data_IF_248576908158
#
_entry.id   IF_248576908158
#
_cell.length_a   1.000
_cell.length_b   1.000
_cell.length_c   1.000
_cell.angle_alpha   90.00
_cell.angle_beta   90.00
_cell.angle_gamma   90.00
#
_symmetry.space_group_name_H-M   'P 1'
#
loop_
_entity.id
_entity.type
_entity.pdbx_description
1 polymer ?
#
# COMPACT_ATOMS: atom_id res chain seq x y z
N UNK A 1 6.37 17.68 -20.43
CA UNK A 1 5.83 17.71 -19.24
C UNK A 1 7.19 17.30 -18.43
N UNK A 2 7.82 18.45 -17.30
CA UNK A 2 9.06 18.15 -16.68
C UNK A 2 8.77 17.51 -15.42
N UNK A 3 9.87 16.05 -15.66
CA UNK A 3 9.45 15.22 -14.73
C UNK A 3 9.74 15.37 -13.37
N UNK A 4 10.72 16.35 -13.50
CA UNK A 4 11.25 17.02 -11.71
C UNK A 4 10.27 17.75 -11.11
N UNK A 5 8.99 17.58 -11.63
CA UNK A 5 8.04 19.21 -10.28
C UNK A 5 7.79 17.69 -9.26
N UNK A 6 7.58 16.49 -9.79
CA UNK A 6 6.43 15.36 -9.23
C UNK A 6 7.49 14.83 -8.40
N UNK A 7 8.69 15.02 -8.14
CA UNK A 7 9.60 14.60 -7.17
C UNK A 7 9.65 15.33 -5.87
N UNK A 8 9.40 16.18 -6.41
CA UNK A 8 9.48 17.79 -5.49
C UNK A 8 8.37 18.01 -4.86
N UNK A 9 7.36 17.54 -5.41
CA UNK A 9 5.62 18.13 -4.79
C UNK A 9 5.33 16.73 -3.63
N UNK A 10 6.37 15.74 -3.94
CA UNK A 10 6.26 14.42 -3.01
C UNK A 10 7.43 14.70 -1.76
N UNK A 11 8.29 15.24 -1.68
CA UNK A 11 8.97 15.67 -0.95
C UNK A 11 8.55 16.93 -0.33
N UNK A 12 7.94 17.75 -0.77
CA UNK A 12 7.52 18.97 -0.23
C UNK A 12 5.82 19.14 0.37
N UNK A 13 5.41 18.36 0.32
CA UNK A 13 4.03 17.99 0.83
C UNK A 13 3.80 16.73 2.13
N UNK A 14 4.19 17.37 3.24
CA UNK A 14 3.38 16.68 4.16
C UNK A 14 2.41 15.95 4.34
N UNK A 15 1.60 16.21 3.85
CA UNK A 15 0.28 15.37 3.46
C UNK A 15 -0.24 14.14 3.07
N UNK A 16 0.66 14.51 1.82
CA UNK A 16 1.21 12.94 0.71
C UNK A 16 1.98 12.60 1.44
N UNK A 17 3.24 12.96 2.22
CA UNK A 17 3.85 11.63 3.13
C UNK A 17 3.21 10.98 4.22
N UNK A 18 2.42 11.76 4.65
CA UNK A 18 1.68 11.00 5.92
C UNK A 18 0.77 10.10 5.18
N UNK A 19 0.21 10.63 4.05
CA UNK A 19 -0.64 9.25 3.54
C UNK A 19 0.14 8.29 2.62
N UNK A 20 1.01 8.22 2.28
CA UNK A 20 2.11 7.31 1.92
C UNK A 20 2.38 6.50 2.85
N UNK A 21 3.23 7.17 3.76
CA UNK A 21 3.06 6.71 5.16
C UNK A 21 2.30 6.00 5.63
N UNK A 22 0.76 6.16 5.77
CA UNK A 22 -0.25 5.30 6.19
C UNK A 22 -0.45 4.16 5.58
N UNK A 23 -0.60 4.09 4.03
CA UNK A 23 -0.88 2.96 3.15
C UNK A 23 0.08 1.79 3.15
N UNK A 24 1.69 2.16 3.54
CA UNK A 24 2.79 1.71 3.86
C UNK A 24 2.41 0.50 4.97
N UNK A 25 1.93 1.31 6.37
CA UNK A 25 1.22 0.95 7.28
C UNK A 25 0.14 -0.33 7.03
N UNK A 26 -1.14 -0.03 6.50
CA UNK A 26 -1.92 -0.81 6.35
C UNK A 26 -1.23 -2.07 5.03
N UNK A 27 -0.26 -1.66 4.44
CA UNK A 27 0.45 -3.03 3.37
C UNK A 27 1.32 -3.88 4.56
N UNK A 28 1.89 -3.50 5.30
CA UNK A 28 2.35 -4.26 6.23
C UNK A 28 1.56 -5.34 7.25
N UNK A 29 0.49 -4.43 7.93
CA UNK A 29 -0.59 -5.00 8.37
C UNK A 29 -1.11 -5.93 8.05
N UNK A 30 -1.44 -5.70 6.67
CA UNK A 30 -2.23 -6.66 5.73
C UNK A 30 -1.07 -8.00 5.01
N UNK A 31 0.20 -7.35 5.14
CA UNK A 31 1.43 -8.78 4.85
C UNK A 31 1.51 -9.88 6.38
N UNK A 32 1.78 -8.68 7.22
CA UNK A 32 1.41 -9.66 8.22
C UNK A 32 0.36 -10.49 8.97
N UNK A 33 -0.89 -10.21 8.31
CA UNK A 33 -2.29 -10.68 8.62
C UNK A 33 -2.28 -12.10 7.65
N UNK A 34 -1.85 -11.78 6.53
CA UNK A 34 -1.90 -13.10 5.43
C UNK A 34 -0.34 -14.27 6.00
N UNK A 35 0.59 -13.51 6.57
CA UNK A 35 1.86 -14.64 6.89
C UNK A 35 1.12 -15.40 8.20
N UNK A 36 0.10 -14.75 9.52
CA UNK A 36 -0.46 -15.39 10.38
C UNK A 36 -1.53 -16.17 10.22
N UNK A 37 -2.07 -15.95 8.94
CA UNK A 37 -3.27 -17.13 8.44
C UNK A 37 -2.73 -17.86 7.49
N UNK A 38 -1.69 -18.25 6.94
CA UNK A 38 -0.69 -18.35 5.71
C UNK A 38 -1.42 -20.37 5.96
N UNK A 39 -1.37 -20.82 6.70
CA UNK A 39 -1.76 -22.49 6.61
C UNK A 39 -3.44 -22.48 6.61
N UNK A 40 -4.18 -21.62 7.00
CA UNK A 40 -5.55 -21.81 7.15
C UNK A 40 -6.40 -21.29 5.43
N UNK A 41 -5.54 -20.53 4.74
CA UNK A 41 -5.95 -20.07 3.51
C UNK A 41 -5.82 -21.02 2.29
N UNK A 42 -6.80 -21.36 1.71
CA UNK A 42 -6.72 -21.87 0.35
C UNK A 42 -5.59 -21.75 -0.20
N UNK A 43 -4.85 -22.69 -1.13
CA UNK A 43 -3.51 -22.50 -1.93
C UNK A 43 -3.64 -21.56 -2.81
N UNK A 44 -4.28 -21.35 -3.75
CA UNK A 44 -4.87 -19.78 -4.43
C UNK A 44 -4.66 -18.97 -3.97
N UNK A 45 -5.26 -18.57 -3.12
CA UNK A 45 -5.21 -17.27 -2.32
C UNK A 45 -2.97 -17.25 -1.79
N UNK A 46 -2.44 -18.25 -0.97
CA UNK A 46 -1.60 -18.21 -0.61
C UNK A 46 -0.09 -17.89 -1.85
N UNK A 47 -0.87 -18.52 -3.02
CA UNK A 47 -0.03 -18.34 -4.02
C UNK A 47 -0.20 -16.51 -4.65
N UNK A 48 -1.17 -16.06 -4.73
CA UNK A 48 -1.17 -14.57 -4.97
C UNK A 48 -0.93 -13.49 -3.97
N UNK A 49 -0.85 -14.04 -2.65
CA UNK A 49 0.12 -13.62 -1.79
C UNK A 49 1.49 -13.42 -2.14
N UNK A 50 1.89 -14.28 -2.08
CA UNK A 50 3.37 -14.62 -2.14
C UNK A 50 3.60 -13.44 -3.35
N UNK A 51 2.81 -13.83 -4.71
CA UNK A 51 3.35 -12.93 -5.90
C UNK A 51 3.72 -11.83 -5.73
N UNK A 52 2.14 -11.01 -5.09
CA UNK A 52 2.27 -9.86 -4.72
C UNK A 52 2.96 -9.32 -3.72
N UNK A 53 3.23 -9.84 -2.64
CA UNK A 53 4.06 -9.50 -1.71
C UNK A 53 5.54 -9.70 -2.39
N UNK A 54 6.01 -10.30 -3.22
CA UNK A 54 7.64 -9.96 -3.64
C UNK A 54 7.46 -8.72 -4.39
N UNK A 55 6.71 -9.18 -5.32
CA UNK A 55 6.66 -7.30 -6.68
C UNK A 55 6.35 -6.29 -5.47
N UNK A 56 5.78 -6.01 -4.10
CA UNK A 56 5.83 -5.26 -3.62
C UNK A 56 6.96 -4.68 -2.66
N UNK A 57 7.38 -6.09 -2.40
CA UNK A 57 9.01 -5.93 -1.94
C UNK A 57 9.87 -5.63 -2.38
N UNK A 58 9.99 -6.32 -4.01
CA UNK A 58 10.64 -5.78 -5.19
C UNK A 58 10.79 -3.87 -5.75
N UNK A 59 9.46 -3.44 -5.55
CA UNK A 59 9.31 -2.30 -6.12
C UNK A 59 9.33 -1.22 -5.15
N UNK A 60 9.61 -1.58 -3.37
CA UNK A 60 10.26 -0.69 -2.78
C UNK A 60 11.65 -0.73 -2.66
N UNK A 61 12.70 -2.09 -2.55
CA UNK A 61 13.78 -2.28 -2.91
C UNK A 61 14.29 -0.92 -4.61
N UNK A 62 13.42 -1.36 -5.26
CA UNK A 62 13.33 -0.54 -6.64
C UNK A 62 13.46 1.29 -6.32
N UNK A 63 12.63 1.76 -5.49
CA UNK A 63 12.50 3.27 -5.06
C UNK A 63 13.55 2.98 -4.02
N UNK A 64 13.72 2.89 -3.57
CA UNK A 64 14.40 2.94 -2.29
C UNK A 64 16.23 2.96 -3.13
N UNK A 65 16.81 2.12 -4.18
CA UNK A 65 17.74 1.91 -4.94
C UNK A 65 18.23 3.01 -6.44
N UNK A 66 16.78 3.58 -6.52
CA UNK A 66 16.87 4.70 -7.79
C UNK A 66 16.10 5.82 -7.53
N UNK A 67 16.66 7.19 -7.44
CA UNK A 67 15.90 8.70 -7.04
C UNK A 67 15.02 8.79 -8.40
N UNK A 68 15.21 8.55 -9.61
CA UNK A 68 14.54 8.14 -10.57
C UNK A 68 13.61 7.55 -10.79
N UNK A 69 12.26 7.37 -9.77
CA UNK A 69 11.37 6.23 -9.87
C UNK A 69 10.22 6.94 -10.98
N UNK A 70 10.38 6.02 -11.91
CA UNK A 70 9.43 6.22 -13.27
C UNK A 70 8.01 5.80 -12.76
N UNK A 71 7.19 6.58 -13.40
CA UNK A 71 5.53 6.21 -13.04
C UNK A 71 5.07 5.03 -13.44
N UNK A 72 5.89 4.32 -13.81
CA UNK A 72 5.25 2.96 -14.16
C UNK A 72 5.33 2.47 -12.81
N UNK A 73 6.45 2.23 -11.62
CA UNK A 73 6.88 2.00 -10.61
C UNK A 73 5.70 2.19 -9.70
N UNK A 74 5.16 3.26 -9.96
CA UNK A 74 4.07 3.54 -9.25
C UNK A 74 2.48 2.77 -9.40
N UNK A 75 2.93 2.51 -10.76
CA UNK A 75 1.41 1.81 -11.02
C UNK A 75 1.85 0.07 -10.61
N UNK A 76 2.83 -0.22 -10.97
CA UNK A 76 3.26 -1.39 -10.36
C UNK A 76 2.70 -1.91 -8.87
N UNK A 77 3.26 -1.01 -7.80
CA UNK A 77 3.28 -0.82 -6.18
C UNK A 77 2.17 -0.63 -6.03
N UNK A 78 1.02 0.08 -6.82
CA UNK A 78 -0.35 -0.27 -6.35
C UNK A 78 -1.48 -1.29 -6.43
N UNK A 79 -0.93 -2.20 -7.26
CA UNK A 79 -1.40 -3.33 -7.45
C UNK A 79 -1.29 -4.25 -6.24
N UNK A 80 0.44 -4.26 -5.91
CA UNK A 80 0.03 -5.45 -4.67
C UNK A 80 -0.60 -4.27 -3.10
N UNK A 81 0.08 -3.14 -3.21
CA UNK A 81 -0.80 -2.61 -2.07
C UNK A 81 -2.35 -2.85 -2.19
N UNK A 82 -3.00 -2.80 -3.24
CA UNK A 82 -4.16 -2.82 -3.03
C UNK A 82 -5.04 -3.94 -2.91
N UNK A 83 -4.27 -5.08 -3.23
CA UNK A 83 -4.41 -6.47 -2.61
C UNK A 83 -4.16 -6.37 -1.20
N UNK A 84 -3.37 -6.25 -0.61
CA UNK A 84 -2.95 -6.36 0.21
C UNK A 84 -3.38 -6.18 1.54
N UNK A 85 -3.57 -4.46 1.33
CA UNK A 85 -4.95 -4.49 2.00
C UNK A 85 -6.28 -3.96 2.10
N UNK A 86 -7.08 -4.90 0.68
CA UNK A 86 -8.28 -5.24 0.59
C UNK A 86 -8.50 -6.27 1.52
N UNK A 87 -7.29 -7.66 1.10
CA UNK A 87 -6.98 -8.58 1.91
C UNK A 87 -7.48 -8.54 3.65
N UNK A 88 -6.29 -7.40 4.09
CA UNK A 88 -6.78 -7.32 5.58
C UNK A 88 -7.56 -7.00 6.24
N UNK A 89 -8.36 -6.60 5.21
CA UNK A 89 -10.11 -5.70 5.76
C UNK A 89 -11.16 -6.42 5.35
N UNK A 90 -10.85 -7.48 4.28
CA UNK A 90 -11.97 -8.62 4.33
C UNK A 90 -11.93 -9.45 5.43
N UNK A 91 -10.39 -10.03 5.63
CA UNK A 91 -10.44 -10.88 6.48
C UNK A 91 -9.88 -10.70 8.04
N UNK A 92 -9.98 -9.29 8.39
CA UNK A 92 -9.79 -8.73 9.59
C UNK A 92 -10.94 -10.04 10.57
N UNK A 93 -10.33 -10.44 12.03
CA UNK A 93 -11.08 -10.80 12.78
C UNK A 93 -11.85 -10.33 13.79
N UNK A 94 -11.13 -8.45 13.38
CA UNK A 94 -12.06 -7.25 14.37
C UNK A 94 -12.58 -6.51 13.75
N UNK A 95 -13.80 -6.84 13.40
CA UNK A 95 -14.45 -5.77 12.43
C UNK A 95 -14.36 -4.03 12.33
N UNK A 96 -14.47 -4.05 13.83
CA UNK A 96 -14.17 -2.51 14.31
C UNK A 96 -12.51 -2.17 14.11
N UNK A 97 -11.76 -2.58 14.23
CA UNK A 97 -10.37 -2.28 13.57
C UNK A 97 -10.09 -1.91 11.85
N UNK A 98 -10.93 -3.00 11.31
CA UNK A 98 -10.83 -2.69 9.63
C UNK A 98 -11.66 -1.73 9.08
N UNK A 99 -12.98 -1.08 9.80
CA UNK A 99 -13.80 0.00 9.69
C UNK A 99 -13.05 1.13 9.90
N UNK A 100 -12.45 1.04 11.23
CA UNK A 100 -11.47 2.23 11.41
C UNK A 100 -10.92 2.58 10.43
N UNK A 101 -10.00 1.91 9.85
CA UNK A 101 -8.72 2.21 9.00
C UNK A 101 -9.09 2.32 7.69
N UNK A 102 -10.57 1.78 7.57
CA UNK A 102 -11.13 1.98 6.13
C UNK A 102 -11.70 3.32 5.96
N UNK A 103 -12.35 3.76 7.19
CA UNK A 103 -12.83 5.13 7.41
C UNK A 103 -11.77 6.18 7.02
N UNK A 104 -10.69 5.74 8.03
CA UNK A 104 -9.47 6.43 7.71
C UNK A 104 -8.77 6.76 6.57
N UNK A 105 -8.75 6.17 5.86
CA UNK A 105 -8.12 5.86 4.45
C UNK A 105 -9.45 7.00 3.61
N UNK A 106 -10.65 6.53 3.63
CA UNK A 106 -11.33 7.25 3.05
C UNK A 106 -11.43 9.11 3.32
N UNK A 107 -11.23 9.15 4.24
CA UNK A 107 -11.12 10.05 5.19
C UNK A 107 -9.81 11.17 4.63
N UNK A 108 -8.58 10.34 4.67
CA UNK A 108 -7.71 10.67 4.40
C UNK A 108 -7.67 11.22 2.29
N UNK A 109 -7.65 10.44 2.40
CA UNK A 109 -8.58 10.36 0.33
C UNK A 109 -9.30 11.85 0.16
N UNK A 110 -10.34 11.76 0.75
CA UNK A 110 -10.97 13.02 0.58
C UNK A 110 -10.26 14.07 0.92
N UNK A 111 -9.29 14.44 1.84
CA UNK A 111 -9.10 15.37 2.62
C UNK A 111 -8.00 16.15 1.66
N UNK A 112 -7.43 14.90 0.80
CA UNK A 112 -6.32 15.36 -0.28
C UNK A 112 -6.78 16.09 -1.08
N UNK A 113 -8.28 15.71 -1.79
CA UNK A 113 -8.82 15.82 -2.53
C UNK A 113 -8.83 17.83 -2.30
N UNK A 114 -8.49 18.40 -1.72
CA UNK A 114 -9.44 19.51 -1.32
C UNK A 114 -7.63 20.51 -1.00
N UNK A 115 -6.76 19.72 -0.76
CA UNK A 115 -5.35 20.23 -0.90
C UNK A 115 -4.45 20.32 -2.26
#
# INVERSE_FOLDING_TARGET
MNFTSHQIFLRENLSIQVYVGYLFLLTLLGSFFLLSQYDDKRISSRKFFKIFFWIFLISIILIALHHAVSQEIIILIALPLTYLISNYFIFSKRQVWGEVFMYLLAAAVIYLQFL
#
